data_IF_475545303511
#
_entry.id   IF_475545303511
#
_cell.length_a   1.000
_cell.length_b   1.000
_cell.length_c   1.000
_cell.angle_alpha   90.00
_cell.angle_beta   90.00
_cell.angle_gamma   90.00
#
_symmetry.space_group_name_H-M   'P 1'
#
loop_
_entity.id
_entity.type
_entity.pdbx_description
1 polymer ?
#
# COMPACT_ATOMS: atom_id res chain seq x y z
N UNK A 1 20.41 9.99 -24.59
CA UNK A 1 21.22 9.70 -23.24
C UNK A 1 20.14 8.96 -22.25
N UNK A 2 19.62 7.79 -22.62
CA UNK A 2 18.54 7.19 -21.70
C UNK A 2 19.34 6.83 -20.42
N UNK A 3 18.39 7.01 -19.07
CA UNK A 3 19.09 6.33 -17.84
C UNK A 3 18.22 5.20 -17.80
N UNK A 4 19.02 4.37 -17.23
CA UNK A 4 18.34 2.84 -16.88
C UNK A 4 18.64 2.52 -15.49
N UNK A 5 17.76 2.86 -14.80
CA UNK A 5 18.04 2.68 -13.13
C UNK A 5 17.09 2.95 -12.20
N UNK A 6 16.36 2.38 -11.38
CA UNK A 6 16.53 1.01 -11.13
C UNK A 6 15.35 -0.04 -10.43
N UNK A 7 15.54 -1.06 -10.80
CA UNK A 7 14.69 -2.29 -10.30
C UNK A 7 15.14 -2.81 -8.83
N UNK A 8 13.82 -3.07 -8.21
CA UNK A 8 14.77 -3.38 -6.73
C UNK A 8 15.04 -3.11 -5.93
N UNK A 9 14.61 -2.53 -4.61
CA UNK A 9 14.29 -2.37 -3.47
C UNK A 9 13.07 -2.85 -2.38
N UNK A 10 12.16 -3.90 -2.88
CA UNK A 10 10.92 -4.31 -2.27
C UNK A 10 11.55 -5.92 -1.34
N UNK A 11 12.42 -5.20 -0.38
CA UNK A 11 12.09 -6.90 0.63
C UNK A 11 12.58 -6.33 2.14
N UNK A 12 11.79 -6.97 3.09
CA UNK A 12 12.39 -6.75 4.18
C UNK A 12 11.41 -5.74 5.24
N UNK A 13 10.21 -6.12 5.36
CA UNK A 13 9.79 -7.13 6.49
C UNK A 13 10.16 -6.90 7.67
N UNK A 14 9.42 -6.88 8.74
CA UNK A 14 9.82 -6.61 9.81
C UNK A 14 9.54 -8.20 10.40
N UNK A 15 10.65 -8.62 11.31
CA UNK A 15 10.31 -9.74 12.38
C UNK A 15 10.56 -9.56 13.50
N UNK A 16 9.36 -9.48 14.50
CA UNK A 16 10.30 -9.50 16.01
C UNK A 16 10.39 -11.17 16.23
N UNK A 17 11.87 -11.71 16.98
CA UNK A 17 12.10 -12.40 17.01
C UNK A 17 11.49 -12.80 18.56
N UNK A 18 10.78 -13.26 18.77
CA UNK A 18 9.89 -13.34 20.27
C UNK A 18 10.33 -15.12 20.67
N UNK A 19 11.02 -15.14 21.64
CA UNK A 19 11.64 -16.00 22.76
C UNK A 19 10.74 -17.31 23.19
N UNK A 20 10.93 -18.42 22.79
CA UNK A 20 10.57 -19.18 23.83
C UNK A 20 9.09 -19.44 24.56
N UNK A 21 8.65 -20.94 24.64
CA UNK A 21 8.03 -21.37 25.70
C UNK A 21 7.77 -23.08 24.98
N UNK A 22 8.19 -24.36 25.52
CA UNK A 22 7.88 -25.32 25.29
C UNK A 22 7.07 -26.13 26.25
N UNK A 23 5.72 -26.43 26.00
CA UNK A 23 5.20 -27.73 27.02
C UNK A 23 4.91 -28.59 26.12
N UNK A 24 5.26 -29.92 27.25
CA UNK A 24 5.15 -30.80 26.53
C UNK A 24 3.62 -31.56 26.76
N UNK A 25 3.59 -32.93 25.68
CA UNK A 25 1.87 -33.43 26.03
C UNK A 25 1.43 -34.37 26.80
N UNK A 26 0.55 -35.00 27.39
CA UNK A 26 0.28 -35.78 27.70
C UNK A 26 -1.80 -35.82 28.35
N UNK A 27 -2.33 -36.34 28.08
CA UNK A 27 -3.79 -37.18 28.28
C UNK A 27 -5.22 -36.13 27.36
N UNK A 28 -5.17 -36.90 26.24
CA UNK A 28 -6.67 -37.51 25.97
C UNK A 28 -7.74 -37.06 25.93
N UNK A 29 -8.93 -36.95 25.51
CA UNK A 29 -10.39 -36.92 25.87
C UNK A 29 -11.46 -35.84 24.73
N UNK A 30 -11.64 -36.53 23.82
CA UNK A 30 -13.43 -36.96 23.45
C UNK A 30 -13.84 -35.21 22.84
N UNK A 31 -13.96 -35.19 21.57
CA UNK A 31 -15.35 -35.16 20.60
C UNK A 31 -15.26 -34.46 19.28
N UNK A 32 -15.36 -35.19 18.58
CA UNK A 32 -15.38 -34.87 16.99
C UNK A 32 -17.18 -34.00 17.27
N UNK A 33 -16.88 -32.88 17.04
CA UNK A 33 -18.35 -32.02 16.66
C UNK A 33 -18.33 -31.86 14.96
N UNK A 34 -19.22 -32.29 14.21
CA UNK A 34 -19.19 -31.75 12.84
C UNK A 34 -19.91 -30.78 12.98
N UNK A 35 -19.33 -29.87 12.95
CA UNK A 35 -19.81 -28.62 11.72
C UNK A 35 -19.07 -28.24 11.05
N UNK A 36 -19.16 -28.68 9.58
CA UNK A 36 -19.30 -28.46 8.56
C UNK A 36 -20.09 -26.61 8.29
N UNK A 37 -19.63 -25.51 8.39
CA UNK A 37 -19.52 -24.47 7.91
C UNK A 37 -18.45 -24.04 6.94
N UNK A 38 -18.40 -24.90 6.13
CA UNK A 38 -17.85 -24.27 5.26
C UNK A 38 -19.11 -23.08 4.65
N UNK A 39 -18.52 -22.29 5.03
CA UNK A 39 -18.33 -20.80 4.35
C UNK A 39 -17.53 -20.52 4.03
N UNK A 40 -17.16 -21.10 3.07
CA UNK A 40 -15.77 -20.70 1.62
C UNK A 40 -15.97 -19.26 1.98
N UNK A 41 -15.11 -18.49 2.94
CA UNK A 41 -14.35 -16.94 3.18
C UNK A 41 -14.10 -16.97 1.56
N UNK A 42 -14.43 -17.16 0.05
CA UNK A 42 -14.82 -16.50 -0.68
C UNK A 42 -14.32 -15.32 -0.36
N UNK A 43 -13.26 -14.92 0.34
CA UNK A 43 -12.63 -13.16 -0.39
C UNK A 43 -12.90 -12.92 -2.24
N UNK A 44 -14.01 -13.23 -2.71
CA UNK A 44 -14.79 -12.98 -3.89
C UNK A 44 -14.41 -11.91 -4.04
N UNK A 45 -13.01 -11.96 -4.81
CA UNK A 45 -13.16 -11.60 -6.45
C UNK A 45 -14.25 -10.27 -6.77
N UNK A 46 -13.39 -9.07 -5.94
CA UNK A 46 -13.54 -7.56 -6.57
C UNK A 46 -12.78 -6.97 -5.60
N UNK A 47 -11.32 -7.27 -5.23
CA UNK A 47 -10.82 -5.94 -4.94
C UNK A 47 -10.67 -4.91 -6.11
N UNK A 48 -11.32 -3.87 -5.83
CA UNK A 48 -11.70 -3.38 -7.40
C UNK A 48 -10.07 -2.54 -7.87
N UNK A 49 -9.58 -3.30 -9.25
CA UNK A 49 -8.61 -2.50 -9.99
C UNK A 49 -9.16 -0.94 -10.00
N UNK A 50 -10.32 -0.42 -9.66
CA UNK A 50 -10.32 0.66 -9.82
C UNK A 50 -9.50 1.74 -8.62
N UNK A 51 -8.81 2.46 -9.08
CA UNK A 51 -8.74 3.55 -7.40
C UNK A 51 -9.54 4.05 -7.37
N UNK A 52 -10.25 3.87 -6.02
CA UNK A 52 -11.64 4.56 -4.90
C UNK A 52 -10.31 6.13 -5.09
N UNK A 53 -11.60 6.92 -4.63
CA UNK A 53 -11.03 8.40 -4.78
C UNK A 53 -10.47 8.08 -3.14
N UNK A 54 -10.54 8.02 -2.75
CA UNK A 54 -10.40 7.57 -0.95
C UNK A 54 -8.78 6.84 -1.00
N UNK A 55 -8.43 6.00 -1.76
CA UNK A 55 -7.30 5.50 -2.13
C UNK A 55 -6.14 5.98 -2.23
N UNK A 56 -6.81 7.27 -3.19
CA UNK A 56 -5.84 8.08 -3.96
C UNK A 56 -5.61 8.96 -3.14
N UNK A 57 -6.25 9.71 -1.58
CA UNK A 57 -6.14 10.76 -1.44
C UNK A 57 -5.31 9.84 -0.32
N UNK A 58 -5.32 8.79 0.38
CA UNK A 58 -4.24 7.72 0.86
C UNK A 58 -3.49 8.15 0.58
N UNK A 59 -2.64 7.74 -0.82
CA UNK A 59 -1.43 7.71 -1.37
C UNK A 59 -0.68 9.57 -1.45
N UNK A 60 -1.61 10.20 -1.23
CA UNK A 60 -0.86 11.73 -1.50
C UNK A 60 -0.83 12.15 -0.06
N UNK A 61 -1.67 11.95 1.11
CA UNK A 61 -1.06 11.83 2.46
C UNK A 61 0.05 11.56 2.40
N UNK A 62 0.28 10.23 1.71
CA UNK A 62 1.70 9.71 2.46
C UNK A 62 3.10 10.28 1.33
N UNK A 63 2.63 10.89 0.77
CA UNK A 63 3.73 12.02 -0.58
C UNK A 63 4.56 12.63 0.38
N UNK A 64 3.69 13.41 1.92
CA UNK A 64 4.28 14.08 2.76
C UNK A 64 4.72 13.17 4.40
N UNK A 65 4.74 11.84 3.57
CA UNK A 65 5.15 10.92 5.21
C UNK A 65 6.71 11.31 5.72
N UNK A 66 7.06 11.18 7.07
CA UNK A 66 8.70 11.49 7.27
C UNK A 66 9.34 10.33 6.90
N UNK A 67 9.21 8.81 6.23
CA UNK A 67 9.48 7.91 6.09
C UNK A 67 9.53 7.82 4.89
N UNK A 68 11.26 7.79 4.12
CA UNK A 68 11.26 8.02 2.48
C UNK A 68 10.55 6.74 2.07
N UNK A 69 10.34 5.75 2.32
CA UNK A 69 10.18 4.66 1.75
C UNK A 69 8.46 4.59 1.25
N UNK A 70 8.21 5.25 2.31
CA UNK A 70 6.52 5.53 1.93
C UNK A 70 5.93 6.58 1.27
N UNK A 71 7.02 7.60 1.41
CA UNK A 71 6.62 8.71 -0.04
C UNK A 71 7.23 8.26 -1.58
N UNK A 72 8.32 7.15 -1.71
CA UNK A 72 8.30 6.86 -2.76
C UNK A 72 7.66 5.80 -3.23
N UNK A 73 7.24 4.95 -2.19
CA UNK A 73 5.75 3.79 -2.56
C UNK A 73 4.46 4.54 -2.95
N UNK A 74 4.41 5.58 -1.98
CA UNK A 74 3.13 6.24 -2.65
C UNK A 74 3.20 7.23 -4.07
N UNK A 75 4.28 7.66 -4.65
CA UNK A 75 4.36 8.08 -5.33
C UNK A 75 4.51 7.04 -6.97
N UNK A 76 5.63 6.08 -6.75
CA UNK A 76 5.07 4.74 -7.46
C UNK A 76 4.07 4.37 -7.46
N UNK A 77 2.99 4.11 -7.11
CA UNK A 77 1.73 4.06 -6.98
C UNK A 77 0.59 5.07 -7.47
N UNK A 78 1.16 6.09 -7.13
CA UNK A 78 0.44 6.81 -8.04
C UNK A 78 0.24 7.40 -9.23
N UNK A 79 1.72 6.89 -10.09
CA UNK A 79 2.01 6.80 -11.81
C UNK A 79 1.64 5.69 -12.25
N UNK A 80 1.41 4.34 -10.99
CA UNK A 80 1.15 3.29 -12.02
C UNK A 80 -0.47 3.54 -12.25
N UNK A 81 -1.10 4.19 -11.37
CA UNK A 81 -2.33 4.62 -11.71
C UNK A 81 -3.03 5.86 -12.99
N UNK A 82 -1.60 6.42 -12.79
CA UNK A 82 -1.58 7.21 -14.29
C UNK A 82 -2.81 8.34 -14.58
N UNK A 83 -3.30 8.96 -15.47
CA UNK A 83 -4.10 10.15 -15.58
C UNK A 83 -5.21 10.07 -15.00
N UNK A 84 -5.50 9.63 -14.47
CA UNK A 84 -7.04 9.42 -13.67
C UNK A 84 -6.45 9.85 -12.31
N UNK A 85 -5.32 9.85 -11.72
CA UNK A 85 -4.65 11.01 -10.70
C UNK A 85 -4.26 12.38 -10.97
N UNK A 86 -4.55 12.74 -11.55
CA UNK A 86 -4.19 14.01 -11.88
C UNK A 86 -4.47 15.00 -11.84
N UNK A 87 -5.95 14.91 -11.69
CA UNK A 87 -7.24 16.03 -11.17
C UNK A 87 -7.17 16.07 -9.41
N UNK A 88 -6.57 14.83 -8.56
CA UNK A 88 -6.27 14.65 -7.31
C UNK A 88 -4.88 15.63 -7.20
N UNK A 89 -4.16 15.44 -7.71
CA UNK A 89 -2.43 15.73 -7.69
C UNK A 89 -2.82 17.51 -8.15
N UNK A 90 -3.45 17.71 -8.84
CA UNK A 90 -3.61 18.94 -9.36
C UNK A 90 -3.99 19.93 -7.89
N UNK A 91 -4.89 19.32 -7.06
CA UNK A 91 -5.99 20.05 -6.17
C UNK A 91 -4.61 19.71 -4.70
N UNK A 92 -3.91 18.66 -4.84
CA UNK A 92 -3.01 18.79 -4.02
C UNK A 92 -2.15 19.59 -3.85
N UNK A 93 -1.36 19.89 -5.02
CA UNK A 93 -0.54 20.70 -5.51
C UNK A 93 -0.75 21.93 -5.10
N UNK A 94 -1.88 22.46 -5.24
CA UNK A 94 -2.60 23.82 -5.27
C UNK A 94 -3.09 24.28 -3.66
N UNK A 95 -3.84 22.91 -3.38
CA UNK A 95 -4.44 23.41 -1.87
C UNK A 95 -3.82 22.76 -0.84
N UNK A 96 -2.69 22.08 -0.71
CA UNK A 96 -2.37 21.09 0.64
C UNK A 96 -1.30 22.06 1.31
N UNK A 97 -2.02 22.44 2.68
CA UNK A 97 -0.80 23.21 3.39
C UNK A 97 0.75 22.74 3.90
N UNK A 98 0.36 21.12 3.62
CA UNK A 98 1.69 20.34 3.49
C UNK A 98 2.80 20.70 2.38
N UNK A 99 4.09 21.62 2.59
CA UNK A 99 5.00 21.97 1.54
C UNK A 99 5.54 20.61 0.41
N UNK A 100 5.68 19.74 1.34
CA UNK A 100 6.33 18.02 0.73
C UNK A 100 5.23 17.85 -0.40
N UNK A 101 4.21 17.47 -0.02
CA UNK A 101 2.64 17.16 -0.60
C UNK A 101 2.98 17.53 -1.69
N UNK A 102 2.72 19.29 -1.70
CA UNK A 102 2.34 20.53 -2.58
C UNK A 102 3.72 20.25 -4.04
N UNK A 103 4.89 20.23 -3.24
CA UNK A 103 5.64 19.84 -4.19
C UNK A 103 6.06 18.77 -5.18
N UNK A 104 5.66 17.65 -4.11
CA UNK A 104 5.60 16.31 -4.86
C UNK A 104 4.96 15.95 -5.74
N UNK A 105 3.60 16.83 -5.81
CA UNK A 105 2.22 16.52 -6.18
C UNK A 105 2.26 17.19 -7.44
N UNK A 106 3.16 18.20 -7.64
CA UNK A 106 3.64 19.08 -8.94
C UNK A 106 4.52 18.39 -9.46
N UNK A 107 6.03 17.90 -9.07
CA UNK A 107 6.35 17.00 -9.45
C UNK A 107 6.11 15.75 -10.34
N UNK A 108 4.80 15.18 -9.55
CA UNK A 108 4.54 13.97 -10.17
C UNK A 108 3.04 13.91 -11.75
N UNK A 109 2.50 15.08 -11.27
CA UNK A 109 1.64 15.95 -12.46
C UNK A 109 2.41 16.29 -13.60
N UNK A 110 4.14 16.82 -13.69
CA UNK A 110 4.89 16.95 -14.98
C UNK A 110 5.55 15.11 -15.33
N UNK A 111 5.23 14.63 -14.21
CA UNK A 111 5.88 12.72 -14.72
C UNK A 111 4.92 11.89 -15.23
N UNK A 112 3.55 12.30 -14.82
CA UNK A 112 2.63 11.40 -15.82
C UNK A 112 2.48 11.62 -16.99
N UNK A 113 2.41 10.83 -18.16
CA UNK A 113 2.44 10.99 -19.54
C UNK A 113 0.93 11.18 -19.96
N UNK A 114 0.45 12.25 -20.93
CA UNK A 114 -0.71 12.08 -21.70
C UNK A 114 -0.86 11.45 -22.33
#
# INVERSE_FOLDING_TARGET
MLSPSRCLVWAYAVLPSLLLAAVSPACAGIQADALASDKPLEKELLESDEPTAESLSALIANLGNSDYHKREAAAAAIQAIGPTALDALLTAAEMSDDLEVSMRSRSLVNAIPL
#
